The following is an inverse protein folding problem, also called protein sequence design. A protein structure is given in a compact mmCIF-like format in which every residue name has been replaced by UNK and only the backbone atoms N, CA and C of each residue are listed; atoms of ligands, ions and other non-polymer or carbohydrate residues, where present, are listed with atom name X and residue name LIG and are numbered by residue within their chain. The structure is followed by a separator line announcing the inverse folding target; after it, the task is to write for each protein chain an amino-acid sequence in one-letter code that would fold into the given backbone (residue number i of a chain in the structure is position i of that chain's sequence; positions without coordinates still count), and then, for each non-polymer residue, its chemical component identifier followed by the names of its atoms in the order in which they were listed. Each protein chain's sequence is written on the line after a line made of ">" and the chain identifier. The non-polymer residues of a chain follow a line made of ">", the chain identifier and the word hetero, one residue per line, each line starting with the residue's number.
data_IF_780123922437
#
_entry.id   IF_780123922437
#
_cell.length_a   1.000
_cell.length_b   1.000
_cell.length_c   1.000
_cell.angle_alpha   90.00
_cell.angle_beta   90.00
_cell.angle_gamma   90.00
#
_symmetry.space_group_name_H-M   'P 1'
#
loop_
_entity.id
_entity.type
_entity.pdbx_description
1 polymer ?
#
# COMPACT_ATOMS: atom_id res chain seq x y z
N UNK A 1 -17.05 -6.88 13.78
CA UNK A 1 -16.22 -5.06 14.46
C UNK A 1 -16.90 -4.40 13.60
N UNK A 2 -17.54 -3.06 13.58
CA UNK A 2 -17.78 -2.07 13.01
C UNK A 2 -17.02 -1.74 12.48
N UNK A 3 -17.06 -0.94 10.82
CA UNK A 3 -15.79 -0.05 10.24
C UNK A 3 -15.44 0.48 10.64
N UNK A 4 -13.91 1.23 10.73
CA UNK A 4 -13.60 2.63 11.05
C UNK A 4 -13.50 3.75 9.88
N UNK A 5 -14.16 3.26 9.04
CA UNK A 5 -13.87 3.99 7.83
C UNK A 5 -15.16 3.25 6.79
N UNK A 6 -16.22 3.71 7.04
CA UNK A 6 -17.29 3.34 5.86
C UNK A 6 -17.60 4.18 4.55
N UNK A 7 -17.70 3.43 3.25
CA UNK A 7 -17.95 4.34 2.20
C UNK A 7 -18.81 3.51 1.10
N UNK A 8 -19.76 3.87 0.67
CA UNK A 8 -21.05 3.95 0.17
C UNK A 8 -21.35 4.58 -1.35
N UNK A 9 -21.17 3.92 -2.19
CA UNK A 9 -21.61 4.21 -3.53
C UNK A 9 -20.97 5.54 -3.56
N UNK A 10 -19.85 5.64 -3.61
CA UNK A 10 -18.89 7.18 -3.33
C UNK A 10 -18.86 7.40 -5.06
N UNK A 11 -19.32 8.38 -5.58
CA UNK A 11 -19.16 8.96 -6.74
C UNK A 11 -18.19 10.54 -6.67
N UNK A 12 -17.35 10.81 -7.31
CA UNK A 12 -16.74 12.23 -7.62
C UNK A 12 -16.03 12.40 -9.63
N UNK A 13 -17.19 13.32 -9.69
CA UNK A 13 -17.35 13.97 -11.11
C UNK A 13 -16.36 15.36 -11.14
N UNK A 14 -15.33 15.84 -11.85
CA UNK A 14 -14.53 16.85 -11.45
C UNK A 14 -14.66 16.88 -13.55
N UNK A 15 -15.88 18.18 -13.84
CA UNK A 15 -16.37 18.13 -15.38
C UNK A 15 -17.11 17.14 -15.86
N UNK A 16 -16.03 16.84 -17.07
CA UNK A 16 -16.54 15.67 -17.98
C UNK A 16 -15.46 13.94 -17.00
N UNK A 17 -15.07 14.45 -16.26
CA UNK A 17 -13.83 13.24 -16.02
C UNK A 17 -14.63 12.41 -14.47
N UNK A 18 -14.66 11.49 -14.73
CA UNK A 18 -15.25 10.10 -13.49
C UNK A 18 -13.72 9.92 -13.07
N UNK A 19 -13.52 10.56 -11.69
CA UNK A 19 -12.69 10.35 -10.72
C UNK A 19 -13.29 9.11 -9.61
N UNK A 20 -14.56 8.93 -9.21
CA UNK A 20 -14.54 7.70 -8.62
C UNK A 20 -16.56 7.38 -9.05
N UNK A 21 -16.70 6.17 -9.42
CA UNK A 21 -17.53 5.77 -10.09
C UNK A 21 -18.51 4.69 -9.58
N UNK A 22 -18.63 5.14 -8.50
CA UNK A 22 -19.63 3.94 -7.06
C UNK A 22 -19.17 3.14 -6.10
N UNK A 23 -17.91 4.00 -5.58
CA UNK A 23 -16.66 2.89 -4.26
C UNK A 23 -17.57 2.85 -3.38
N UNK A 24 -17.59 1.48 -3.07
CA UNK A 24 -17.54 0.45 -1.72
C UNK A 24 -16.61 0.44 -0.90
N UNK A 25 -16.25 0.85 0.34
CA UNK A 25 -14.91 0.41 0.89
C UNK A 25 -15.58 0.20 2.21
N UNK A 26 -15.23 -0.67 3.30
CA UNK A 26 -15.31 -1.02 4.63
C UNK A 26 -13.65 -1.00 5.05
N UNK A 27 -13.02 -0.60 5.53
CA UNK A 27 -11.47 -0.49 6.49
C UNK A 27 -12.28 -0.76 8.00
N UNK A 28 -11.10 -1.68 8.41
CA UNK A 28 -11.48 -1.97 10.20
C UNK A 28 -11.00 -1.08 10.88
N UNK A 29 -11.27 -1.32 11.91
CA UNK A 29 -10.01 -0.74 13.20
C UNK A 29 -8.92 -1.79 13.40
N UNK A 30 -8.10 -1.34 13.81
CA UNK A 30 -6.77 -1.71 14.09
C UNK A 30 -5.81 -1.83 12.79
N UNK A 31 -6.40 -2.05 11.37
CA UNK A 31 -5.41 -2.94 10.57
C UNK A 31 -5.02 -1.64 9.73
N UNK A 32 -3.46 -2.14 8.67
CA UNK A 32 -2.59 -1.46 7.68
C UNK A 32 -3.97 -1.61 6.42
N UNK A 33 -4.49 -0.65 6.03
CA UNK A 33 -4.98 -1.20 4.53
C UNK A 33 -4.36 -0.69 3.56
N UNK A 34 -3.71 -1.30 2.37
CA UNK A 34 -3.64 -0.76 1.06
C UNK A 34 -4.47 -0.93 0.36
N UNK A 35 -4.53 0.59 -0.16
CA UNK A 35 -4.93 0.87 -1.58
C UNK A 35 -4.30 1.03 -2.79
N UNK A 36 -4.27 0.17 -4.01
CA UNK A 36 -3.10 -0.28 -4.74
C UNK A 36 -4.01 0.35 -5.81
N UNK A 37 -3.47 1.45 -7.14
CA UNK A 37 -3.76 1.57 -8.14
C UNK A 37 -2.52 2.30 -8.97
N UNK A 38 -3.01 2.48 -10.21
CA UNK A 38 -2.25 3.05 -11.26
C UNK A 38 -2.31 4.61 -10.71
N UNK A 39 -1.05 5.96 -11.25
CA UNK A 39 -1.66 7.49 -11.40
C UNK A 39 -2.71 7.65 -12.09
N UNK A 40 -3.80 8.46 -11.42
CA UNK A 40 -4.86 8.96 -11.90
C UNK A 40 -6.07 8.05 -11.49
N UNK A 41 -5.89 6.86 -10.88
CA UNK A 41 -7.16 5.71 -10.51
C UNK A 41 -8.08 6.29 -9.56
N UNK A 42 -7.74 7.19 -8.71
CA UNK A 42 -9.13 7.87 -7.87
C UNK A 42 -8.44 7.71 -6.37
N UNK A 43 -7.55 7.14 -6.11
CA UNK A 43 -6.74 6.91 -5.12
C UNK A 43 -6.48 8.17 -4.01
N UNK A 44 -5.94 9.52 -4.15
CA UNK A 44 -5.87 10.67 -3.66
C UNK A 44 -6.89 10.82 -3.65
N UNK A 45 -8.22 11.16 -4.59
CA UNK A 45 -9.42 11.59 -4.65
C UNK A 45 -10.32 10.77 -3.28
N UNK A 46 -10.42 9.70 -3.41
CA UNK A 46 -10.87 8.57 -2.01
C UNK A 46 -10.36 9.11 -0.67
N UNK A 47 -9.24 9.57 -0.51
CA UNK A 47 -8.76 9.91 0.73
C UNK A 47 -9.25 11.16 1.14
N UNK A 48 -9.06 12.22 -0.01
CA UNK A 48 -9.60 13.44 -0.25
C UNK A 48 -10.92 13.84 0.44
N UNK A 49 -11.93 13.12 -0.22
CA UNK A 49 -12.70 13.10 0.54
C UNK A 49 -13.45 12.46 1.61
N UNK A 50 -12.93 11.42 1.90
CA UNK A 50 -12.30 10.98 3.72
C UNK A 50 -12.54 12.05 4.56
N UNK A 51 -11.22 12.87 4.48
CA UNK A 51 -10.31 13.78 4.91
C UNK A 51 -11.26 14.86 5.18
N UNK A 52 -12.39 15.05 4.39
CA UNK A 52 -13.23 16.08 4.22
C UNK A 52 -12.55 17.63 3.53
N UNK A 53 -11.31 17.40 2.70
CA UNK A 53 -11.09 18.00 1.45
C UNK A 53 -11.81 18.39 0.55
N UNK A 54 -12.33 17.71 -0.42
CA UNK A 54 -13.24 17.27 -1.18
C UNK A 54 -14.75 16.93 -1.41
N UNK A 55 -15.58 17.35 -1.50
CA UNK A 55 -17.07 16.83 -1.11
C UNK A 55 -16.79 15.85 -2.64
N UNK A 56 -17.95 14.91 -1.82
CA UNK A 56 -18.16 13.77 -3.33
C UNK A 56 -19.17 14.75 -4.26
N UNK A 57 -19.47 13.96 -5.47
CA UNK A 57 -20.26 14.02 -6.60
C UNK A 57 -22.08 13.51 -6.08
N UNK A 58 -21.75 11.83 -5.56
CA UNK A 58 -22.52 11.40 -4.73
C UNK A 58 -22.47 10.30 -4.07
N UNK A 59 -23.39 9.40 -3.09
CA UNK A 59 -22.97 8.70 -2.58
C UNK A 59 -22.60 9.47 -0.89
N UNK A 60 -21.50 8.48 0.33
CA UNK A 60 -21.28 8.97 1.48
C UNK A 60 -20.15 8.23 2.13
N UNK A 61 -19.64 9.07 3.26
CA UNK A 61 -18.48 8.37 3.50
C UNK A 61 -18.55 8.47 4.95
N UNK A 62 -18.61 7.30 5.96
CA UNK A 62 -18.37 8.00 7.42
C UNK A 62 -17.28 7.41 8.20
N UNK A 63 -16.73 8.17 9.10
CA UNK A 63 -15.73 7.93 9.95
C UNK A 63 -15.72 7.69 11.39
N UNK A 64 -15.28 6.48 12.16
CA UNK A 64 -15.95 6.46 13.33
C UNK A 64 -17.62 6.27 13.55
N UNK A 65 -18.21 5.80 12.25
CA UNK A 65 -19.55 6.04 11.93
C UNK A 65 -20.33 7.59 12.26
N UNK A 66 -19.22 8.58 12.29
CA UNK A 66 -19.67 9.83 11.95
C UNK A 66 -19.62 10.82 10.12
N UNK A 67 -21.07 11.00 10.10
CA UNK A 67 -20.88 11.56 8.43
C UNK A 67 -19.53 12.26 7.96
N UNK A 68 -18.42 12.44 7.53
CA UNK A 68 -17.43 13.47 6.83
C UNK A 68 -18.26 14.87 6.16
N UNK A 69 -19.15 14.58 6.04
CA UNK A 69 -19.45 16.39 5.69
C UNK A 69 -20.92 16.79 6.88
N UNK A 70 -21.16 16.25 7.40
CA UNK A 70 -22.08 16.69 8.59
C UNK A 70 -21.39 17.04 9.59
N UNK A 71 -20.66 16.10 10.11
CA UNK A 71 -19.66 15.50 11.48
C UNK A 71 -18.24 16.03 11.42
N UNK A 72 -18.01 17.00 10.17
CA UNK A 72 -16.97 16.89 10.04
C UNK A 72 -16.10 17.60 10.89
N UNK A 73 -16.28 18.50 11.81
CA UNK A 73 -15.35 18.68 13.02
C UNK A 73 -14.77 17.32 14.25
N UNK A 74 -15.96 16.39 13.86
CA UNK A 74 -15.28 15.19 14.99
C UNK A 74 -14.23 14.43 14.04
N UNK A 75 -15.04 14.01 12.39
CA UNK A 75 -14.16 13.42 11.76
C UNK A 75 -12.58 13.82 11.08
N UNK A 76 -12.39 15.10 11.36
CA UNK A 76 -11.05 15.92 11.27
C UNK A 76 -10.18 15.82 12.03
N UNK A 77 -10.87 15.84 13.41
CA UNK A 77 -9.95 15.59 14.80
C UNK A 77 -9.85 13.84 14.75
N UNK A 78 -10.66 13.17 14.47
CA UNK A 78 -10.15 11.66 14.60
C UNK A 78 -9.06 11.07 13.45
N UNK A 79 -9.27 11.92 12.06
CA UNK A 79 -8.55 11.55 10.65
C UNK A 79 -6.82 12.59 11.21
N UNK A 80 -5.57 11.83 10.81
CA UNK A 80 -4.47 12.50 10.69
C UNK A 80 -4.23 11.96 8.98
N UNK A 81 -3.87 13.38 8.30
CA UNK A 81 -3.43 13.21 7.33
C UNK A 81 -2.06 13.44 6.33
N UNK A 82 -1.39 12.33 5.49
CA UNK A 82 -0.29 12.98 5.14
C UNK A 82 -0.31 12.73 3.52
N UNK A 83 -0.54 14.11 2.92
CA UNK A 83 -0.20 14.54 1.49
C UNK A 83 0.81 13.78 0.73
N UNK A 84 0.54 13.88 -0.51
CA UNK A 84 1.91 13.52 -1.52
C UNK A 84 2.85 14.68 -1.75
N UNK A 85 2.11 15.75 -1.49
CA UNK A 85 2.98 16.80 -1.88
C UNK A 85 3.59 17.29 -0.55
N UNK A 86 4.76 17.43 -0.88
CA UNK A 86 5.45 18.39 0.30
C UNK A 86 5.12 19.93 0.56
N UNK A 87 4.23 20.22 1.06
CA UNK A 87 4.07 21.70 1.99
C UNK A 87 4.34 22.32 3.32
N UNK A 88 5.17 22.59 3.05
CA UNK A 88 5.55 23.36 4.17
C UNK A 88 5.15 24.99 4.05
N UNK A 89 5.65 25.61 5.68
CA UNK A 89 5.58 26.77 5.99
C UNK A 89 7.29 26.89 5.96
N UNK A 90 7.93 27.98 5.28
CA UNK A 90 9.76 28.01 5.05
C UNK A 90 9.66 29.10 6.40
N UNK A 91 9.08 29.70 7.55
CA UNK A 91 9.51 30.53 8.96
C UNK A 91 9.28 29.37 10.03
N UNK A 92 8.94 28.71 10.08
CA UNK A 92 8.87 27.92 11.27
C UNK A 92 10.02 27.14 11.81
N UNK A 93 10.29 26.65 12.62
CA UNK A 93 11.23 25.51 13.13
C UNK A 93 10.23 23.96 12.81
N UNK A 94 10.94 23.06 13.19
CA UNK A 94 10.44 21.74 13.14
C UNK A 94 9.64 21.82 14.71
N UNK A 95 9.72 22.14 15.48
CA UNK A 95 8.95 22.22 16.91
C UNK A 95 7.71 22.80 16.78
N UNK A 96 7.99 24.16 16.28
CA UNK A 96 7.05 25.19 16.01
C UNK A 96 5.77 24.35 15.29
N UNK A 97 6.37 24.17 14.11
CA UNK A 97 5.26 23.49 13.18
C UNK A 97 3.91 22.40 13.61
N UNK A 98 5.14 21.71 14.53
CA UNK A 98 4.20 20.76 15.04
C UNK A 98 3.53 21.53 16.67
N UNK A 99 3.96 22.65 17.47
CA UNK A 99 2.75 22.87 17.81
C UNK A 99 2.12 24.00 17.30
N UNK A 100 2.26 24.39 16.13
CA UNK A 100 0.88 25.03 15.54
C UNK A 100 -0.10 24.02 14.84
N UNK A 101 0.28 22.95 14.51
CA UNK A 101 -0.60 22.04 13.84
C UNK A 101 -1.62 21.31 15.06
N UNK A 102 -0.75 21.23 16.25
CA UNK A 102 -1.67 20.75 17.32
C UNK A 102 -2.75 22.00 17.46
N UNK A 103 -2.30 22.96 17.75
CA UNK A 103 -3.15 24.09 18.19
C UNK A 103 -3.88 24.33 16.97
N UNK A 104 -4.27 23.73 15.59
CA UNK A 104 -5.47 23.93 15.03
C UNK A 104 -6.42 22.65 15.43
N UNK A 105 -5.95 21.44 15.67
CA UNK A 105 -7.02 20.61 16.89
C UNK A 105 -7.14 20.99 18.19
N UNK A 106 -7.09 21.83 18.11
CA UNK A 106 -7.24 22.69 19.83
C UNK A 106 -6.60 21.60 21.07
N UNK A 107 -5.39 20.95 20.55
CA UNK A 107 -4.35 20.27 21.64
C UNK A 107 -3.27 21.16 21.88
N UNK A 108 -2.95 21.12 23.08
CA UNK A 108 -2.12 21.53 23.62
C UNK A 108 -0.72 19.99 23.59
N UNK A 109 0.43 20.44 22.65
CA UNK A 109 1.56 19.20 22.67
C UNK A 109 2.24 19.80 23.62
N UNK A 110 2.15 18.66 24.71
CA UNK A 110 3.05 18.12 26.03
C UNK A 110 4.65 17.75 25.40
N UNK A 111 5.50 18.30 26.28
CA UNK A 111 6.77 17.87 25.91
C UNK A 111 6.75 16.56 25.81
N UNK A 112 6.74 15.58 26.43
CA UNK A 112 6.82 14.20 26.11
C UNK A 112 6.37 13.74 25.12
N UNK A 113 5.05 14.11 24.42
CA UNK A 113 4.39 13.63 23.27
C UNK A 113 5.66 14.56 22.08
N UNK A 114 5.81 15.38 22.30
CA UNK A 114 6.95 16.17 21.05
C UNK A 114 7.88 15.70 21.21
N UNK A 115 8.43 15.34 21.61
CA UNK A 115 9.65 14.44 21.85
C UNK A 115 9.66 12.90 21.10
N UNK A 116 8.74 12.11 21.78
CA UNK A 116 8.27 10.52 21.53
C UNK A 116 8.35 10.88 19.57
N UNK A 117 7.47 12.24 19.59
CA UNK A 117 6.83 11.82 17.42
C UNK A 117 8.26 12.09 16.80
N UNK A 118 9.13 13.25 17.61
CA UNK A 118 10.48 13.45 16.90
C UNK A 118 11.61 12.39 16.91
N UNK A 119 11.33 11.70 18.10
CA UNK A 119 12.65 10.35 18.39
C UNK A 119 11.68 9.58 17.16
N UNK A 120 10.93 9.25 17.43
CA UNK A 120 10.53 8.33 16.22
C UNK A 120 10.78 8.44 14.99
N UNK A 121 10.57 9.70 14.57
CA UNK A 121 10.83 10.20 13.21
C UNK A 121 12.48 10.79 13.12
N UNK A 122 13.04 10.23 13.78
CA UNK A 122 14.83 10.82 13.46
C UNK A 122 14.83 12.66 13.19
N UNK A 123 13.96 12.90 13.94
CA UNK A 123 13.62 14.81 13.90
C UNK A 123 14.62 15.75 15.15
N UNK A 124 14.87 14.46 16.23
CA UNK A 124 14.74 15.31 17.01
C UNK A 124 15.97 16.07 17.32
N UNK A 125 17.33 15.94 16.63
CA UNK A 125 18.36 16.82 16.00
C UNK A 125 18.14 18.15 15.46
N UNK A 126 16.79 17.97 14.57
CA UNK A 126 16.74 18.55 14.32
C UNK A 126 15.42 19.76 14.88
N UNK A 127 14.92 19.86 15.99
CA UNK A 127 13.85 19.91 16.29
C UNK A 127 13.79 21.75 16.69
N UNK A 128 14.89 22.71 16.57
CA UNK A 128 14.89 24.21 16.50
C UNK A 128 15.10 24.52 15.01
N UNK A 129 15.77 23.20 14.23
CA UNK A 129 16.34 23.74 12.94
C UNK A 129 14.92 24.34 12.23
N UNK A 130 15.39 25.30 10.90
CA UNK A 130 14.04 25.96 10.19
C UNK A 130 14.17 24.85 9.08
N UNK A 131 12.19 24.90 8.84
CA UNK A 131 11.93 23.58 7.96
C UNK A 131 12.15 24.30 6.50
N UNK A 132 12.36 24.97 5.94
CA UNK A 132 13.62 25.15 4.75
C UNK A 132 14.81 24.70 4.16
N UNK A 133 15.66 24.44 5.48
CA UNK A 133 16.91 23.74 6.16
C UNK A 133 16.92 22.35 5.77
N UNK A 134 15.43 21.68 5.91
CA UNK A 134 15.27 20.24 5.70
C UNK A 134 15.66 19.66 4.60
N UNK A 135 16.01 18.67 4.54
CA UNK A 135 15.80 17.27 3.31
C UNK A 135 14.99 17.09 2.79
N UNK A 136 14.63 16.47 1.92
CA UNK A 136 13.68 16.25 1.22
C UNK A 136 12.51 14.93 2.10
N UNK A 137 13.40 13.81 2.95
CA UNK A 137 13.20 12.64 3.31
C UNK A 137 12.90 13.54 4.95
N UNK A 138 13.82 14.68 5.52
CA UNK A 138 13.21 14.75 6.63
C UNK A 138 12.21 16.02 6.50
N UNK A 139 11.79 16.28 5.25
CA UNK A 139 10.41 17.19 5.20
C UNK A 139 9.08 15.71 5.16
N UNK A 140 9.08 14.85 4.66
CA UNK A 140 8.34 13.99 4.60
C UNK A 140 8.17 13.53 5.83
N UNK A 141 9.08 13.09 7.05
CA UNK A 141 9.24 12.85 8.17
C UNK A 141 7.91 13.72 9.23
N UNK A 142 8.57 15.16 8.65
CA UNK A 142 7.89 16.38 9.42
C UNK A 142 6.20 16.26 9.20
N UNK A 143 6.09 15.84 7.85
CA UNK A 143 4.56 15.70 7.70
C UNK A 143 3.77 14.41 8.22
N UNK A 144 4.42 13.46 8.44
CA UNK A 144 3.67 12.50 9.36
C UNK A 144 3.67 12.61 10.52
N UNK A 145 4.86 13.37 11.21
CA UNK A 145 4.67 14.13 12.51
C UNK A 145 3.67 15.04 12.60
N UNK A 146 3.13 16.00 11.94
CA UNK A 146 2.14 16.78 11.83
C UNK A 146 0.98 16.51 11.70
N UNK A 147 0.63 14.83 11.23
CA UNK A 147 -0.69 14.51 11.28
C UNK A 147 -0.99 13.51 12.49
N UNK A 148 0.09 13.19 13.52
CA UNK A 148 0.13 12.72 14.37
C UNK A 148 -0.25 13.36 15.98
N UNK A 149 0.12 14.71 15.86
CA UNK A 149 0.48 15.30 16.80
C UNK A 149 -0.92 15.57 17.87
N UNK A 150 -2.04 15.47 17.30
CA UNK A 150 -3.58 15.06 17.60
C UNK A 150 -3.97 13.64 17.99
N UNK A 151 -3.27 13.18 18.18
CA UNK A 151 -2.99 11.36 17.74
C UNK A 151 -4.68 10.94 17.80
N UNK A 152 -4.19 10.65 15.98
CA UNK A 152 -5.40 10.70 15.19
C UNK A 152 -6.06 8.97 15.50
N UNK A 153 -7.19 8.35 15.58
CA UNK A 153 -7.68 7.24 15.28
C UNK A 153 -7.26 6.44 14.03
N UNK A 154 -7.24 6.98 12.73
CA UNK A 154 -7.63 6.40 11.41
C UNK A 154 -6.20 7.82 10.83
N UNK A 155 -5.46 7.08 10.46
CA UNK A 155 -3.99 7.86 9.71
C UNK A 155 -4.08 7.56 8.44
N UNK A 156 -4.07 8.27 7.39
CA UNK A 156 -4.20 8.17 6.06
C UNK A 156 -2.59 8.61 5.53
N UNK A 157 -1.97 7.67 4.84
CA UNK A 157 -0.77 8.24 4.17
C UNK A 157 -0.89 7.90 2.48
N UNK A 158 -0.75 9.00 1.79
CA UNK A 158 -0.75 9.46 0.22
C UNK A 158 0.99 9.37 0.08
N UNK A 159 1.35 8.23 -0.53
CA UNK A 159 1.92 7.65 -1.12
C UNK A 159 3.12 7.84 -0.24
N UNK A 160 3.92 7.57 1.05
CA UNK A 160 4.38 8.15 1.85
C UNK A 160 5.71 7.74 2.00
N UNK A 161 6.26 7.24 0.88
CA UNK A 161 7.82 6.83 0.72
C UNK A 161 8.03 7.24 -0.71
N UNK A 162 7.41 7.78 -1.72
CA UNK A 162 7.85 8.40 -2.94
C UNK A 162 8.88 9.28 -2.54
N UNK A 163 10.22 9.07 -3.60
CA UNK A 163 11.20 9.67 -3.40
C UNK A 163 12.34 9.64 -2.56
N UNK A 164 12.04 8.47 -1.19
CA UNK A 164 12.40 7.99 0.10
C UNK A 164 13.67 6.73 -0.51
N UNK A 165 14.70 7.08 -0.05
CA UNK A 165 15.78 6.26 -0.16
C UNK A 165 15.46 4.77 1.46
N UNK A 166 16.11 3.67 0.97
CA UNK A 166 15.93 2.57 1.24
C UNK A 166 15.49 2.33 2.74
N UNK A 167 16.66 2.83 3.65
CA UNK A 167 16.69 3.24 5.03
C UNK A 167 15.79 3.60 5.59
N UNK A 168 15.29 5.30 5.25
CA UNK A 168 14.06 5.80 5.43
C UNK A 168 13.01 5.38 5.34
N UNK A 169 12.94 4.72 4.06
CA UNK A 169 11.47 3.76 3.78
C UNK A 169 11.28 2.59 4.82
N UNK A 170 12.56 1.96 5.28
CA UNK A 170 12.13 1.06 5.99
C UNK A 170 12.05 1.44 7.75
N UNK A 171 12.48 2.39 8.06
CA UNK A 171 12.24 3.19 9.16
C UNK A 171 10.61 3.42 8.90
N UNK A 172 10.54 4.43 8.49
CA UNK A 172 8.71 4.57 8.03
C UNK A 172 7.96 3.21 8.22
N UNK A 173 8.59 1.77 7.82
CA UNK A 173 7.89 1.04 7.73
C UNK A 173 7.30 0.62 9.47
N UNK A 174 8.82 0.74 10.00
CA UNK A 174 8.54 0.11 11.35
C UNK A 174 7.68 1.27 12.09
N UNK A 175 7.88 2.43 12.15
CA UNK A 175 7.15 3.33 12.65
C UNK A 175 5.66 3.01 12.33
N UNK A 176 5.19 2.74 11.01
CA UNK A 176 3.52 2.47 10.64
C UNK A 176 2.99 1.15 11.71
N UNK A 177 3.68 0.11 11.48
CA UNK A 177 3.49 -0.68 12.42
C UNK A 177 3.36 -0.61 13.77
N UNK A 178 4.28 0.21 14.18
CA UNK A 178 4.31 0.44 15.72
C UNK A 178 2.84 1.19 15.82
N UNK A 179 2.85 1.94 15.47
CA UNK A 179 1.12 3.15 15.25
C UNK A 179 -0.15 1.93 15.12
N UNK A 180 -0.12 0.95 14.28
CA UNK A 180 -0.95 0.25 13.84
C UNK A 180 -1.08 -0.85 15.90
N UNK A 181 -0.13 -1.40 16.10
CA UNK A 181 0.06 -2.15 17.10
C UNK A 181 -0.38 -1.30 18.61
N UNK A 182 -0.20 0.19 18.16
CA UNK A 182 -1.08 1.07 19.78
C UNK A 182 -2.63 1.16 19.13
N UNK A 183 -3.04 0.74 18.19
CA UNK A 183 -4.47 0.86 17.93
C UNK A 183 -4.77 1.83 16.46
N UNK A 184 -4.08 2.32 16.12
CA UNK A 184 -4.33 3.60 15.41
C UNK A 184 -4.69 2.22 13.59
N UNK A 185 -5.75 3.06 13.50
CA UNK A 185 -5.89 2.50 11.96
C UNK A 185 -4.83 2.64 10.66
N UNK A 186 -4.20 2.32 9.65
CA UNK A 186 -3.27 2.79 8.98
C UNK A 186 -4.12 3.01 7.25
N UNK A 187 -4.42 3.89 6.76
CA UNK A 187 -4.18 3.21 5.44
C UNK A 187 -3.54 4.13 4.14
N UNK A 188 -2.95 3.05 3.98
CA UNK A 188 -1.96 3.59 3.05
C UNK A 188 -2.22 3.80 1.47
N UNK A 189 -2.01 4.81 0.39
CA UNK A 189 -1.99 4.61 -0.81
C UNK A 189 -0.20 4.16 -1.43
N UNK A 190 -0.24 3.62 -2.55
CA UNK A 190 0.86 3.09 -2.83
C UNK A 190 0.62 3.00 -4.74
N UNK A 191 1.41 2.99 -5.20
CA UNK A 191 1.76 2.60 -6.73
C UNK A 191 3.25 1.64 -6.22
N UNK A 192 4.04 1.30 -4.98
CA UNK A 192 4.89 0.57 -4.98
C UNK A 192 4.23 -0.28 -3.74
N UNK A 193 4.44 -2.07 -5.03
CA UNK A 193 3.27 -3.19 -4.42
C UNK A 193 4.48 -4.11 -3.27
N UNK A 194 5.54 -3.75 -3.49
CA UNK A 194 6.82 -3.78 -2.52
C UNK A 194 6.31 -3.27 -0.94
N UNK A 195 5.61 -1.93 -0.67
CA UNK A 195 4.86 -1.27 0.04
C UNK A 195 4.00 -1.65 1.03
N UNK A 196 2.99 -2.51 -0.09
CA UNK A 196 1.77 -2.92 0.43
C UNK A 196 1.88 -4.70 0.78
N UNK A 197 3.03 -4.95 -0.21
CA UNK A 197 3.15 -6.76 0.42
C UNK A 197 4.03 -6.25 2.17
N UNK A 198 4.73 -5.46 1.83
CA UNK A 198 5.56 -5.71 3.56
C UNK A 198 4.68 -5.06 4.66
N UNK A 199 3.57 -3.83 4.11
CA UNK A 199 2.99 -3.72 5.38
C UNK A 199 1.63 -3.71 5.43
N UNK A 200 0.71 -4.28 4.82
CA UNK A 200 -0.45 -4.00 4.73
C UNK A 200 -1.03 -5.67 5.70
N UNK A 201 -2.41 -5.17 5.72
CA UNK A 201 -3.31 -6.38 6.24
C UNK A 201 -4.44 -7.08 5.33
N UNK A 202 -4.95 -5.88 4.82
CA UNK A 202 -6.07 -6.09 3.45
C UNK A 202 -5.47 -5.52 2.59
N UNK A 203 -5.86 -5.71 1.03
CA UNK A 203 -5.34 -4.75 0.07
C UNK A 203 -6.65 -4.34 -0.72
N UNK A 204 -6.88 -3.70 -0.99
CA UNK A 204 -8.07 -2.97 -1.88
C UNK A 204 -7.33 -2.51 -3.56
N UNK A 205 -7.44 -3.11 -4.43
CA UNK A 205 -6.93 -2.39 -5.75
C UNK A 205 -8.02 -1.34 -6.43
N UNK A 206 -8.12 -0.32 -6.65
CA UNK A 206 -8.92 0.44 -7.39
C UNK A 206 -7.96 0.77 -9.17
N UNK A 207 -8.79 0.89 -10.10
CA UNK A 207 -8.69 1.54 -11.26
C UNK A 207 -9.58 2.05 -11.83
N UNK A 208 -9.32 3.32 -12.60
CA UNK A 208 -10.13 3.82 -13.06
C UNK A 208 -11.63 4.84 -12.40
N UNK A 209 -11.33 5.02 -11.14
CA UNK A 209 -12.54 4.88 -10.07
C UNK A 209 -13.32 4.11 -9.52
N UNK A 210 -12.86 2.73 -9.95
CA UNK A 210 -14.02 1.65 -9.44
C UNK A 210 -12.89 1.15 -8.60
N UNK A 211 -13.23 0.44 -7.55
CA UNK A 211 -12.83 -0.73 -6.40
C UNK A 211 -12.68 -2.00 -7.45
N UNK A 212 -11.79 -2.47 -7.35
CA UNK A 212 -11.64 -4.16 -8.70
C UNK A 212 -12.09 -5.24 -7.18
N UNK A 213 -11.08 -5.11 -6.06
CA UNK A 213 -11.06 -5.99 -5.10
C UNK A 213 -10.62 -5.50 -3.71
N UNK A 214 -11.26 -6.00 -2.37
CA UNK A 214 -10.96 -6.04 -1.26
C UNK A 214 -10.88 -7.23 -0.45
N UNK A 215 -8.97 -7.61 -0.50
CA UNK A 215 -8.97 -8.96 0.48
C UNK A 215 -7.70 -8.84 1.08
N UNK A 216 -7.68 -10.04 2.14
CA UNK A 216 -7.06 -10.41 2.68
C UNK A 216 -5.15 -10.24 2.07
N UNK A 217 -4.12 -9.72 2.64
CA UNK A 217 -3.45 -9.94 1.78
C UNK A 217 -2.84 -11.39 1.61
N UNK A 218 -2.50 -12.14 2.27
CA UNK A 218 -2.43 -13.54 2.35
C UNK A 218 -3.47 -14.11 1.37
N UNK A 219 -4.61 -13.77 1.49
CA UNK A 219 -5.40 -14.51 0.52
C UNK A 219 -5.12 -14.59 -0.12
N UNK A 220 -4.57 -13.27 -1.05
CA UNK A 220 -5.01 -12.70 -2.01
C UNK A 220 -3.55 -13.93 -2.78
N UNK A 221 -2.54 -13.70 -2.27
CA UNK A 221 -1.32 -13.97 -2.14
C UNK A 221 -1.43 -15.76 -2.80
N UNK A 222 -2.40 -16.15 -1.49
CA UNK A 222 -2.09 -17.78 -1.83
C UNK A 222 -3.35 -18.18 -3.15
N UNK A 223 -4.30 -16.90 -3.52
CA UNK A 223 -5.14 -17.47 -4.58
C UNK A 223 -5.20 -17.09 -6.05
N UNK A 224 -3.66 -15.96 -6.04
CA UNK A 224 -3.18 -15.78 -7.41
C UNK A 224 -1.88 -16.56 -7.30
N UNK A 225 -1.27 -16.86 -6.32
CA UNK A 225 0.03 -17.27 -5.82
C UNK A 225 0.85 -18.41 -6.29
N UNK A 226 1.24 -18.94 -7.26
CA UNK A 226 2.67 -19.46 -7.36
C UNK A 226 3.49 -19.14 -7.16
N UNK A 227 4.23 -20.52 -6.43
CA UNK A 227 5.85 -20.39 -6.27
C UNK A 227 6.43 -21.24 -8.13
N UNK A 228 7.29 -20.22 -8.51
CA UNK A 228 8.25 -20.74 -9.92
C UNK A 228 9.53 -21.61 -9.32
N UNK A 229 9.58 -23.02 -9.44
CA UNK A 229 10.82 -23.31 -9.29
C UNK A 229 11.78 -23.22 -10.74
N UNK A 230 13.01 -22.64 -10.64
CA UNK A 230 13.66 -22.24 -11.73
C UNK A 230 15.06 -23.18 -11.50
N UNK A 231 15.04 -24.14 -12.40
CA UNK A 231 16.43 -24.78 -12.58
C UNK A 231 17.17 -24.51 -13.63
N UNK A 232 18.59 -24.41 -13.57
CA UNK A 232 19.76 -24.43 -14.05
C UNK A 232 20.43 -25.60 -14.38
N UNK A 233 20.22 -26.08 -15.61
CA UNK A 233 21.22 -27.32 -15.54
C UNK A 233 22.54 -27.23 -15.89
N UNK A 234 23.88 -28.09 -15.42
CA UNK A 234 25.19 -28.03 -15.84
C UNK A 234 25.73 -27.68 -16.96
N UNK A 235 24.49 -28.26 -18.18
CA UNK A 235 24.59 -28.10 -19.47
C UNK A 235 23.24 -27.45 -19.83
N UNK A 236 23.16 -26.85 -20.98
CA UNK A 236 21.95 -26.72 -21.83
C UNK A 236 20.84 -27.44 -22.26
N UNK A 237 20.54 -27.59 -21.99
CA UNK A 237 19.00 -28.71 -22.72
C UNK A 237 18.81 -28.09 -24.10
N UNK A 238 18.20 -29.61 -24.69
CA UNK A 238 17.31 -28.80 -25.99
C UNK A 238 16.00 -29.12 -26.18
N UNK A 239 15.49 -29.82 -25.08
CA UNK A 239 14.23 -30.00 -25.09
C UNK A 239 13.98 -30.52 -23.19
N UNK A 240 12.81 -30.06 -22.86
CA UNK A 240 12.75 -30.55 -21.70
C UNK A 240 12.11 -31.87 -21.90
N UNK A 241 12.86 -32.66 -20.54
CA UNK A 241 13.19 -34.21 -20.80
C UNK A 241 11.57 -34.07 -20.16
N UNK A 242 10.97 -35.51 -20.82
CA UNK A 242 9.85 -35.99 -20.78
C UNK A 242 9.08 -36.16 -19.00
N UNK A 243 10.06 -36.56 -18.16
CA UNK A 243 9.68 -36.63 -16.68
C UNK A 243 8.85 -35.06 -16.57
N UNK A 244 9.69 -34.33 -16.97
CA UNK A 244 9.61 -32.72 -16.66
C UNK A 244 8.37 -32.39 -17.28
N UNK A 245 8.42 -32.37 -18.66
CA UNK A 245 7.57 -32.05 -19.56
C UNK A 245 5.86 -32.35 -19.02
N UNK A 246 5.54 -33.85 -18.35
CA UNK A 246 4.71 -34.27 -17.93
C UNK A 246 4.18 -33.85 -16.66
N UNK A 247 5.50 -33.02 -15.85
CA UNK A 247 4.43 -32.39 -15.00
C UNK A 247 4.68 -30.29 -15.29
N UNK A 248 4.41 -29.94 -16.23
CA UNK A 248 4.44 -28.74 -17.30
C UNK A 248 5.22 -28.00 -17.17
N UNK A 249 6.70 -28.34 -16.64
CA UNK A 249 8.11 -27.72 -16.93
C UNK A 249 8.48 -26.86 -18.44
N UNK A 250 8.79 -26.05 -18.27
CA UNK A 250 9.26 -25.15 -19.72
C UNK A 250 10.54 -24.63 -19.70
N UNK A 251 11.41 -25.33 -20.85
CA UNK A 251 12.66 -24.58 -20.90
C UNK A 251 12.49 -22.56 -21.07
N UNK A 252 13.55 -22.22 -20.61
CA UNK A 252 14.00 -20.77 -20.61
C UNK A 252 15.12 -20.47 -20.87
N UNK A 253 15.61 -19.52 -21.80
CA UNK A 253 16.64 -18.82 -21.91
C UNK A 253 17.70 -19.64 -23.19
N UNK A 254 16.83 -20.58 -24.24
CA UNK A 254 17.30 -21.21 -25.31
C UNK A 254 17.82 -23.05 -24.62
N UNK A 255 17.18 -23.08 -23.24
CA UNK A 255 18.02 -24.60 -22.67
C UNK A 255 18.62 -23.98 -21.04
N UNK A 256 19.14 -22.88 -21.02
CA UNK A 256 19.97 -22.43 -19.98
C UNK A 256 19.25 -23.23 -18.31
N UNK A 257 17.61 -22.59 -18.56
CA UNK A 257 16.81 -22.96 -17.44
C UNK A 257 15.90 -23.53 -17.74
N UNK A 258 15.35 -24.57 -16.92
CA UNK A 258 13.82 -25.13 -16.89
C UNK A 258 13.01 -24.71 -15.66
N UNK A 259 11.97 -23.78 -15.79
CA UNK A 259 10.87 -23.21 -14.70
C UNK A 259 9.73 -24.46 -14.70
N UNK A 260 8.95 -24.33 -13.93
CA UNK A 260 8.07 -25.31 -13.24
C UNK A 260 7.10 -24.02 -12.27
N UNK A 261 6.05 -23.89 -12.52
CA UNK A 261 5.05 -23.21 -12.04
C UNK A 261 3.97 -24.37 -10.78
N UNK A 262 4.26 -24.15 -9.58
CA UNK A 262 3.72 -25.19 -8.43
C UNK A 262 2.69 -23.96 -7.93
N UNK A 263 1.11 -24.48 -7.70
CA UNK A 263 0.15 -24.11 -7.00
C UNK A 263 0.82 -23.91 -5.74
N UNK A 264 0.04 -22.62 -5.06
CA UNK A 264 0.63 -22.65 -3.43
C UNK A 264 -0.16 -23.53 -2.76
N UNK A 265 0.92 -24.55 -1.82
CA UNK A 265 0.19 -25.23 -1.35
C UNK A 265 1.08 -26.51 -1.44
N UNK A 266 1.45 -27.05 -2.40
CA UNK A 266 2.25 -27.93 -3.50
C UNK A 266 3.40 -28.02 -3.31
N UNK A 267 3.89 -29.34 -3.17
CA UNK A 267 5.60 -29.27 -2.50
C UNK A 267 6.56 -29.35 -4.02
N UNK A 268 7.43 -29.13 -4.24
CA UNK A 268 8.61 -29.33 -5.19
C UNK A 268 9.04 -30.61 -5.59
N UNK A 269 8.94 -31.38 -4.59
CA UNK A 269 9.42 -33.22 -4.53
C UNK A 269 9.47 -34.02 -5.62
N UNK A 270 8.22 -33.69 -5.96
CA UNK A 270 7.89 -34.58 -7.98
C UNK A 270 8.68 -34.14 -8.37
N UNK A 271 8.96 -32.57 -8.67
CA UNK A 271 9.62 -32.04 -9.94
C UNK A 271 11.23 -32.35 -9.59
N UNK A 272 11.63 -32.30 -8.37
CA UNK A 272 13.22 -33.04 -7.92
C UNK A 272 13.42 -34.38 -7.93
N UNK A 273 12.02 -35.06 -7.84
CA UNK A 273 12.44 -36.64 -8.30
C UNK A 273 12.25 -36.77 -9.82
N UNK A 274 11.73 -35.98 -10.73
CA UNK A 274 11.62 -36.11 -12.09
C UNK A 274 12.87 -35.45 -12.60
N UNK A 275 13.35 -34.41 -12.31
CA UNK A 275 14.53 -33.73 -12.48
C UNK A 275 16.01 -34.55 -12.42
N UNK A 276 15.54 -35.72 -10.81
CA UNK A 276 17.08 -36.63 -10.53
C UNK A 276 16.74 -38.12 -11.67
N UNK A 277 15.39 -38.60 -11.60
CA UNK A 277 15.08 -39.38 -12.64
C UNK A 277 15.55 -39.26 -14.37
N UNK A 278 15.47 -38.02 -14.71
CA UNK A 278 15.78 -37.76 -16.28
C UNK A 278 17.45 -37.50 -16.59
N UNK A 279 17.94 -37.77 -15.11
CA UNK A 279 19.42 -37.48 -14.89
C UNK A 279 19.96 -36.36 -15.43
N UNK A 280 18.99 -34.72 -15.09
CA UNK A 280 19.79 -33.50 -15.52
C UNK A 280 20.73 -33.38 -13.65
N UNK A 281 21.79 -33.11 -14.70
CA UNK A 281 22.64 -32.11 -13.27
C UNK A 281 22.20 -31.24 -13.35
N UNK A 282 21.85 -30.82 -11.90
CA UNK A 282 21.70 -29.21 -11.38
C UNK A 282 22.96 -28.85 -10.90
N UNK A 283 23.40 -27.22 -11.94
CA UNK A 283 24.28 -26.49 -11.24
C UNK A 283 23.55 -25.35 -10.00
N UNK A 284 22.31 -24.93 -10.85
CA UNK A 284 21.79 -24.02 -9.37
C UNK A 284 20.29 -24.51 -9.56
N UNK A 285 19.32 -23.89 -8.33
CA UNK A 285 18.02 -23.55 -7.96
C UNK A 285 17.60 -22.80 -7.27
N UNK A 286 17.10 -21.75 -7.94
CA UNK A 286 15.62 -20.42 -7.36
C UNK A 286 14.61 -20.89 -7.55
N UNK A 287 14.08 -20.01 -6.34
CA UNK A 287 12.44 -20.43 -6.04
C UNK A 287 12.13 -18.98 -6.14
N UNK A 288 11.11 -18.41 -6.99
CA UNK A 288 10.37 -17.63 -6.58
C UNK A 288 8.91 -17.28 -6.04
N UNK A 289 8.42 -16.69 -5.58
CA UNK A 289 7.07 -16.62 -5.49
C UNK A 289 6.69 -15.59 -6.26
N UNK A 290 5.44 -15.73 -5.82
CA UNK A 290 4.44 -15.21 -7.08
C UNK A 290 4.28 -13.33 -6.05
N UNK A 291 4.75 -12.26 -6.27
CA UNK A 291 5.01 -11.29 -5.76
C UNK A 291 3.57 -10.54 -5.50
N UNK A 292 3.15 -9.74 -5.38
CA UNK A 292 1.75 -8.48 -5.01
C UNK A 292 1.95 -8.11 -6.32
N UNK A 293 3.36 -7.68 -7.37
CA UNK A 293 3.19 -6.92 -8.36
C UNK A 293 2.56 -8.23 -9.57
N UNK A 294 2.96 -9.27 -9.16
CA UNK A 294 2.63 -10.01 -10.39
C UNK A 294 1.25 -10.13 -10.38
N UNK A 295 0.58 -10.62 -9.13
CA UNK A 295 -1.17 -10.50 -9.00
C UNK A 295 -1.65 -9.08 -9.50
N UNK A 296 -0.69 -7.95 -9.48
CA UNK A 296 -1.72 -6.72 -9.38
C UNK A 296 -1.94 -6.12 -11.13
N UNK A 297 -0.35 -7.08 -11.80
CA UNK A 297 -0.25 -7.00 -13.37
C UNK A 297 -1.34 -7.55 -13.83
N UNK A 298 -1.76 -8.95 -13.30
CA UNK A 298 -3.27 -9.88 -13.66
C UNK A 298 -4.08 -9.18 -13.75
N UNK A 299 -4.49 -8.61 -12.13
CA UNK A 299 -5.54 -7.63 -11.98
C UNK A 299 -6.14 -6.85 -12.75
N UNK A 300 -5.01 -6.17 -13.30
CA UNK A 300 -5.46 -4.59 -13.83
C UNK A 300 -5.05 -4.98 -15.47
N UNK A 301 -4.03 -6.03 -15.95
CA UNK A 301 -4.02 -6.16 -17.59
C UNK A 301 -4.95 -7.27 -17.52
N UNK A 302 -5.59 -8.13 -16.63
CA UNK A 302 -6.30 -8.80 -17.02
C UNK A 302 -7.91 -8.96 -18.28
N UNK A 303 -8.34 -9.91 -17.64
CA UNK A 303 -10.11 -9.87 -18.92
C UNK A 303 -11.11 -9.63 -17.77
N UNK A 304 -10.80 -9.12 -16.98
CA UNK A 304 -11.70 -8.15 -15.96
C UNK A 304 -12.04 -6.67 -16.53
N UNK A 305 -11.00 -6.48 -17.23
CA UNK A 305 -11.17 -5.23 -18.74
C UNK A 305 -12.16 -5.48 -19.19
N UNK A 306 -12.34 -6.55 -20.01
CA UNK A 306 -13.36 -6.66 -21.36
C UNK A 306 -14.86 -6.77 -20.87
N UNK A 307 -15.06 -6.61 -19.24
CA UNK A 307 -16.12 -6.97 -19.02
C UNK A 307 -17.41 -5.82 -18.65
N UNK A 308 -16.70 -4.78 -18.64
CA UNK A 308 -17.57 -3.55 -18.79
C UNK A 308 -18.09 -3.36 -19.94
N UNK A 309 -19.22 -3.06 -19.99
CA UNK A 309 -20.33 -2.63 -20.69
C UNK A 309 -19.90 -1.93 -21.62
N UNK A 310 -19.26 -1.74 -22.76
CA UNK A 310 -19.48 -0.14 -24.08
C UNK A 310 -20.57 0.38 -23.56
N UNK A 311 -20.56 1.79 -22.90
CA UNK A 311 -22.27 2.21 -22.89
C UNK A 311 -22.51 2.91 -24.79
N UNK A 312 -23.90 2.57 -25.21
CA UNK A 312 -24.06 3.21 -26.56
C UNK A 312 -23.90 5.05 -26.50
#
# INVERSE_FOLDING_TARGET
>A
MEPVVQIRGLEKRYGGLVALGGVDLDIRPGEIFGLLGPNGAGKTTLISIVAGLVRASAGQARVLGHDVVRDYAFTRRALGLVPQELNFDPFFTVEESLRFQAGYFGVRLGEGRLVEILENLELLDRRHANTRGLSGGMKRRLLIAKALVHDPRVLFLDEPTAGVDVELRRALWRYVRTLRDRGTTVVLTTHYLEEAEELADRIGVIDQGRLLLVEEKEALLRRHGAKTLRLVPARPLRAVPAPLAALGARLEEGGAAISLEVPAGETFGPFLAATAAAGVEVRDLETRRTTLEDVFVQLVAGPIRAAAPEDP
#
